data_IF_316725048478
#
_entry.id   IF_316725048478
#
_cell.length_a   1.000
_cell.length_b   1.000
_cell.length_c   1.000
_cell.angle_alpha   90.00
_cell.angle_beta   90.00
_cell.angle_gamma   90.00
#
_symmetry.space_group_name_H-M   'P 1'
#
loop_
_entity.id
_entity.type
_entity.pdbx_description
1 polymer ?
#
# COMPACT_ATOMS: atom_id res chain seq x y z
N UNK A 1 -4.62 -7.62 -65.97
CA UNK A 1 -5.32 -6.50 -65.50
C UNK A 1 -5.50 -7.17 -63.74
N UNK A 2 -5.30 -8.62 -63.45
CA UNK A 2 -5.90 -8.97 -61.99
C UNK A 2 -4.76 -9.19 -60.82
N UNK A 3 -3.95 -8.82 -61.47
CA UNK A 3 -2.73 -9.34 -60.83
C UNK A 3 -2.45 -7.73 -59.35
N UNK A 4 -2.97 -6.82 -60.01
CA UNK A 4 -2.44 -5.30 -59.42
C UNK A 4 -4.12 -5.14 -58.27
N UNK A 5 -5.10 -5.12 -58.67
CA UNK A 5 -5.95 -5.77 -57.92
C UNK A 5 -5.97 -6.32 -56.40
N UNK A 6 -5.18 -7.14 -56.62
CA UNK A 6 -4.64 -8.34 -55.01
C UNK A 6 -3.49 -7.81 -54.09
N UNK A 7 -2.92 -6.80 -54.82
CA UNK A 7 -1.41 -6.15 -54.13
C UNK A 7 -2.22 -4.80 -53.27
N UNK A 8 -3.29 -4.34 -53.95
CA UNK A 8 -4.11 -2.74 -53.13
C UNK A 8 -4.99 -3.64 -51.79
N UNK A 9 -5.53 -4.91 -51.99
CA UNK A 9 -6.19 -5.82 -51.56
C UNK A 9 -5.64 -5.98 -49.72
N UNK A 10 -4.62 -6.54 -50.11
CA UNK A 10 -3.60 -6.78 -48.94
C UNK A 10 -2.78 -5.85 -48.46
N UNK A 11 -2.61 -4.81 -48.85
CA UNK A 11 -1.80 -3.77 -48.24
C UNK A 11 -3.31 -2.71 -47.12
N UNK A 12 -4.28 -2.63 -47.88
CA UNK A 12 -6.09 -2.30 -47.07
C UNK A 12 -6.19 -3.15 -45.72
N UNK A 13 -5.78 -4.64 -46.05
CA UNK A 13 -5.85 -5.27 -44.60
C UNK A 13 -4.75 -5.54 -43.63
N UNK A 14 -3.63 -5.09 -44.03
CA UNK A 14 -2.60 -4.78 -43.00
C UNK A 14 -1.99 -3.15 -42.19
N UNK A 15 -3.01 -2.47 -42.66
CA UNK A 15 -3.13 -1.49 -42.19
C UNK A 15 -4.20 -0.97 -41.40
N UNK A 16 -5.26 -2.07 -41.25
CA UNK A 16 -6.09 -2.04 -40.44
C UNK A 16 -5.95 -3.03 -38.77
N UNK A 17 -5.05 -3.70 -39.45
CA UNK A 17 -4.41 -4.33 -38.19
C UNK A 17 -3.56 -3.84 -37.23
N UNK A 18 -2.85 -2.78 -37.98
CA UNK A 18 -1.98 -1.98 -36.80
C UNK A 18 -2.57 -1.01 -35.77
N UNK A 19 -3.78 -0.55 -36.23
CA UNK A 19 -4.06 0.45 -35.34
C UNK A 19 -5.21 -0.41 -34.48
N UNK A 20 -5.27 -2.05 -33.95
CA UNK A 20 -5.69 -2.45 -33.06
C UNK A 20 -4.82 -2.75 -31.66
N UNK A 21 -3.83 -2.55 -31.88
CA UNK A 21 -2.55 -3.17 -30.85
C UNK A 21 -2.63 -1.43 -29.93
N UNK A 22 -3.16 -0.28 -30.21
CA UNK A 22 -2.74 0.46 -29.28
C UNK A 22 -3.86 0.79 -28.10
N UNK A 23 -4.56 0.39 -28.12
CA UNK A 23 -6.11 0.21 -27.14
C UNK A 23 -5.06 -0.16 -25.22
N UNK A 24 -4.38 -0.87 -25.14
CA UNK A 24 -3.77 -0.94 -23.65
C UNK A 24 -4.18 0.39 -23.13
N UNK A 25 -4.33 1.16 -22.63
CA UNK A 25 -3.97 2.21 -21.72
C UNK A 25 -3.60 2.28 -20.42
N UNK A 26 -2.32 1.45 -20.71
CA UNK A 26 -1.63 1.12 -19.08
C UNK A 26 -0.70 2.07 -19.00
N UNK A 27 -1.08 3.32 -18.53
CA UNK A 27 -0.64 4.37 -17.53
C UNK A 27 0.34 4.41 -16.62
N UNK A 28 1.18 4.50 -16.41
CA UNK A 28 2.25 4.10 -15.21
C UNK A 28 1.98 4.89 -14.20
N UNK A 29 1.28 4.19 -12.54
CA UNK A 29 0.71 5.57 -11.95
C UNK A 29 2.06 6.68 -11.74
N UNK A 30 1.74 7.79 -11.84
CA UNK A 30 2.46 8.79 -11.67
C UNK A 30 2.41 9.41 -10.03
N UNK A 31 4.07 9.48 -9.66
CA UNK A 31 4.59 9.93 -8.23
C UNK A 31 3.23 11.00 -7.92
N UNK A 32 2.39 11.22 -6.79
CA UNK A 32 1.80 12.30 -6.31
C UNK A 32 3.14 13.25 -5.78
N UNK A 33 2.16 14.30 -6.36
CA UNK A 33 2.35 15.74 -5.53
C UNK A 33 2.28 16.22 -4.10
N UNK A 34 3.35 16.59 -3.97
CA UNK A 34 3.15 17.08 -2.57
C UNK A 34 2.99 18.25 -1.95
N UNK A 35 2.12 18.70 -1.54
CA UNK A 35 2.78 20.35 -0.96
C UNK A 35 3.84 20.34 0.18
N UNK A 36 4.50 19.87 0.35
CA UNK A 36 5.89 20.00 1.10
C UNK A 36 6.86 19.14 0.78
N UNK A 37 7.66 19.47 1.61
CA UNK A 37 9.04 18.84 0.95
C UNK A 37 10.01 18.49 2.49
N UNK A 38 9.04 18.96 3.24
CA UNK A 38 9.65 17.67 4.76
C UNK A 38 8.72 17.22 5.47
N UNK A 39 8.84 15.99 6.29
CA UNK A 39 7.44 15.47 6.96
C UNK A 39 8.00 15.01 8.34
N UNK A 40 7.84 15.45 9.47
CA UNK A 40 8.17 14.21 10.58
C UNK A 40 7.28 13.49 11.02
N UNK A 41 8.01 12.32 10.52
CA UNK A 41 6.69 10.99 11.10
C UNK A 41 6.45 11.00 12.50
N UNK A 42 5.33 10.55 13.08
CA UNK A 42 5.43 9.85 14.31
C UNK A 42 6.12 8.55 14.63
N UNK A 43 6.03 7.87 13.59
CA UNK A 43 5.94 6.30 13.95
C UNK A 43 7.25 5.93 14.28
N UNK A 44 7.76 5.02 15.24
CA UNK A 44 8.82 4.37 15.83
C UNK A 44 9.92 3.92 14.28
N UNK A 45 10.95 4.92 14.34
CA UNK A 45 12.60 4.23 13.20
C UNK A 45 12.23 2.63 13.28
N UNK A 46 11.84 2.44 14.27
CA UNK A 46 12.30 0.11 13.61
C UNK A 46 10.88 0.04 13.54
N UNK A 47 10.33 1.00 13.45
CA UNK A 47 8.43 0.29 13.09
C UNK A 47 8.42 -0.14 11.74
N UNK A 48 8.11 -1.27 11.04
CA UNK A 48 7.97 -1.85 10.00
C UNK A 48 7.56 -0.75 9.53
N UNK A 49 6.10 -0.47 9.41
CA UNK A 49 5.59 0.48 8.74
C UNK A 49 6.03 1.79 8.53
N UNK A 50 6.58 2.54 9.36
CA UNK A 50 7.69 3.62 9.71
C UNK A 50 8.76 3.26 8.73
N UNK A 51 9.52 2.33 7.84
CA UNK A 51 10.34 2.28 7.29
C UNK A 51 9.93 2.32 6.14
N UNK A 52 8.84 1.48 5.62
CA UNK A 52 7.93 1.18 3.99
C UNK A 52 7.61 2.57 4.17
N UNK A 53 7.02 3.66 5.06
CA UNK A 53 6.33 4.41 4.69
C UNK A 53 7.74 5.94 4.15
N UNK A 54 9.02 5.64 4.74
CA UNK A 54 10.21 6.47 4.41
C UNK A 54 10.44 5.99 3.41
N UNK A 55 10.60 4.95 3.37
CA UNK A 55 11.18 4.57 1.44
C UNK A 55 10.16 4.42 0.98
N UNK A 56 9.00 4.46 0.70
CA UNK A 56 8.14 4.99 0.20
C UNK A 56 8.21 6.60 -0.56
N UNK A 57 8.38 7.48 0.32
CA UNK A 57 8.52 8.55 0.85
C UNK A 57 9.51 9.21 -0.13
N UNK A 58 10.86 8.54 0.48
CA UNK A 58 12.01 9.12 -0.29
C UNK A 58 12.35 8.88 -1.73
N UNK A 59 11.59 7.74 -1.71
CA UNK A 59 11.69 6.89 -3.28
C UNK A 59 11.05 8.20 -4.19
N UNK A 60 10.15 8.61 -4.09
CA UNK A 60 9.65 10.04 -4.84
C UNK A 60 10.75 11.22 -5.13
N UNK A 61 11.73 11.23 -4.35
CA UNK A 61 12.98 12.29 -4.13
C UNK A 61 12.29 13.34 -4.12
N UNK A 62 10.98 13.55 -3.65
CA UNK A 62 10.20 14.90 -3.65
C UNK A 62 9.94 15.60 -1.99
N UNK A 63 10.00 14.37 -1.08
CA UNK A 63 9.80 14.06 0.56
C UNK A 63 10.86 13.38 1.43
N UNK A 64 11.65 14.73 2.29
CA UNK A 64 12.37 14.36 3.32
C UNK A 64 11.60 13.75 4.32
N UNK A 65 11.78 12.53 4.89
CA UNK A 65 11.31 12.22 6.36
C UNK A 65 12.12 12.31 7.53
N UNK A 66 11.33 13.58 8.57
CA UNK A 66 12.27 13.55 9.59
C UNK A 66 11.86 12.34 10.98
N UNK A 67 12.65 11.52 11.22
CA UNK A 67 12.20 10.34 12.79
C UNK A 67 12.34 11.26 13.92
N UNK A 68 13.80 11.70 14.17
CA UNK A 68 14.21 12.44 15.56
C UNK A 68 12.93 13.77 15.97
N UNK A 69 12.40 13.11 17.16
CA UNK A 69 11.44 13.92 17.85
C UNK A 69 12.21 15.79 18.13
N UNK A 70 13.56 16.21 18.26
CA UNK A 70 14.36 16.91 18.32
C UNK A 70 14.21 17.85 17.28
N UNK A 71 14.31 17.09 15.93
CA UNK A 71 14.04 18.21 14.59
C UNK A 71 13.17 18.66 14.18
N UNK A 72 11.81 17.91 15.20
CA UNK A 72 10.39 18.57 14.85
C UNK A 72 9.96 19.82 14.01
N UNK A 73 10.53 20.60 14.40
CA UNK A 73 10.73 22.03 14.12
C UNK A 73 11.17 22.38 12.95
N UNK A 74 11.70 21.34 11.98
CA UNK A 74 12.46 21.49 10.61
C UNK A 74 10.94 21.04 9.88
N UNK A 75 10.32 20.44 9.87
CA UNK A 75 9.38 19.73 9.62
C UNK A 75 8.08 20.67 8.89
N UNK A 76 7.92 20.52 7.80
CA UNK A 76 6.78 21.58 7.11
C UNK A 76 5.16 21.32 7.65
N UNK A 77 5.18 19.64 8.02
CA UNK A 77 4.12 18.96 8.14
C UNK A 77 4.36 17.70 9.29
N UNK A 78 3.71 17.62 9.89
CA UNK A 78 3.62 16.51 11.09
C UNK A 78 2.82 15.46 10.98
N UNK A 79 3.01 14.05 10.72
CA UNK A 79 2.50 12.82 10.94
C UNK A 79 1.89 12.38 12.31
N UNK A 80 1.06 13.31 12.86
CA UNK A 80 0.56 12.61 14.47
C UNK A 80 -0.26 11.06 13.74
N UNK A 81 0.76 9.88 14.63
CA UNK A 81 -0.12 8.56 14.67
C UNK A 81 -1.04 8.75 16.16
N UNK A 82 -1.95 8.56 15.82
CA UNK A 82 -2.91 7.83 16.78
C UNK A 82 -3.04 6.37 17.44
N UNK A 83 -3.18 5.79 16.37
CA UNK A 83 -2.89 4.67 16.63
C UNK A 83 -2.42 3.66 15.81
N UNK A 84 -1.44 2.71 16.12
CA UNK A 84 -0.93 1.24 15.07
C UNK A 84 -0.92 0.11 15.52
N UNK A 85 -2.14 -0.71 15.29
CA UNK A 85 -2.54 -1.86 16.32
C UNK A 85 -2.71 -2.96 14.70
N UNK A 86 -2.18 -3.90 15.44
CA UNK A 86 -2.34 -5.36 15.11
C UNK A 86 -3.24 -6.14 15.84
N UNK A 87 -3.97 -7.18 14.92
CA UNK A 87 -4.92 -7.88 15.98
C UNK A 87 -5.09 -9.41 15.48
N UNK A 88 -5.24 -10.46 16.42
CA UNK A 88 -5.75 -11.63 15.89
C UNK A 88 -6.73 -11.97 16.73
N UNK A 89 -7.69 -12.30 16.07
CA UNK A 89 -8.84 -12.61 16.74
C UNK A 89 -9.52 -13.89 16.35
N UNK A 90 -9.74 -14.73 17.02
CA UNK A 90 -10.56 -16.11 16.14
C UNK A 90 -11.63 -15.52 16.15
N UNK A 91 -12.06 -16.45 14.92
CA UNK A 91 -12.92 -16.44 13.98
C UNK A 91 -13.74 -17.58 13.90
N UNK A 92 -13.39 -18.82 13.94
CA UNK A 92 -14.43 -19.98 14.20
C UNK A 92 -13.43 -21.10 14.43
N UNK A 93 -13.96 -22.05 15.47
CA UNK A 93 -13.92 -23.13 16.01
C UNK A 93 -14.51 -24.41 15.51
N UNK A 94 -13.61 -25.16 15.59
CA UNK A 94 -14.52 -26.57 14.89
C UNK A 94 -15.62 -27.31 16.04
N UNK A 95 -15.82 -28.50 16.05
CA UNK A 95 -16.90 -29.20 16.60
C UNK A 95 -16.07 -29.49 18.11
N UNK A 96 -14.94 -29.88 18.22
CA UNK A 96 -14.12 -30.08 19.03
C UNK A 96 -13.95 -29.11 20.38
N UNK A 97 -14.20 -27.67 19.65
CA UNK A 97 -13.57 -26.71 20.11
C UNK A 97 -12.13 -25.97 20.36
N UNK A 98 -11.38 -26.40 19.28
CA UNK A 98 -9.99 -26.15 18.96
C UNK A 98 -10.29 -25.10 17.65
N UNK A 99 -9.57 -23.59 17.45
CA UNK A 99 -9.54 -23.35 16.69
C UNK A 99 -9.21 -23.54 14.75
N UNK A 100 -10.39 -22.90 14.64
CA UNK A 100 -10.43 -23.12 12.97
C UNK A 100 -9.79 -22.16 11.96
N UNK A 101 -9.96 -20.70 12.39
CA UNK A 101 -9.94 -19.92 11.61
C UNK A 101 -9.56 -18.34 12.62
N UNK A 102 -8.46 -17.74 12.35
CA UNK A 102 -8.04 -16.16 12.58
C UNK A 102 -8.56 -15.19 12.37
N UNK A 103 -8.82 -14.41 12.29
CA UNK A 103 -8.80 -13.12 11.61
C UNK A 103 -8.06 -12.42 12.13
N UNK A 104 -6.77 -11.77 11.01
CA UNK A 104 -5.80 -10.86 11.61
C UNK A 104 -6.47 -9.54 10.82
N UNK A 105 -6.01 -8.84 11.59
CA UNK A 105 -6.68 -7.32 11.75
C UNK A 105 -5.83 -6.14 11.77
N UNK A 106 -5.35 -4.93 10.92
CA UNK A 106 -4.64 -3.95 10.95
C UNK A 106 -5.37 -2.61 11.26
N UNK A 107 -5.20 -2.10 12.15
CA UNK A 107 -5.73 -0.64 12.15
C UNK A 107 -4.49 0.64 12.40
N UNK A 108 -4.52 1.28 11.77
CA UNK A 108 -3.99 2.76 11.37
C UNK A 108 -4.63 3.48 11.34
N UNK A 109 -4.58 5.03 12.71
CA UNK A 109 -5.22 5.98 12.98
C UNK A 109 -3.89 7.06 12.95
N UNK A 110 -4.22 8.20 12.31
CA UNK A 110 -3.27 8.81 11.84
C UNK A 110 -3.98 10.46 11.64
N UNK A 111 -3.15 11.49 11.90
CA UNK A 111 -3.79 12.87 11.03
C UNK A 111 -2.01 13.30 10.65
N UNK A 112 -2.74 13.97 9.45
CA UNK A 112 -1.31 14.90 9.23
C UNK A 112 -1.86 16.71 9.54
N UNK A 113 -1.13 17.62 9.78
CA UNK A 113 -0.93 18.63 10.14
C UNK A 113 0.57 19.55 10.22
N UNK A 114 0.33 20.99 9.77
CA UNK A 114 1.13 21.51 9.93
C UNK A 114 1.95 21.82 11.37
N UNK A 115 2.83 22.03 11.65
CA UNK A 115 3.51 22.60 12.67
C UNK A 115 2.56 23.62 13.31
N UNK A 116 2.31 24.70 12.83
CA UNK A 116 1.06 25.46 13.23
C UNK A 116 -0.24 25.41 13.58
N UNK A 117 -0.32 23.45 13.39
CA UNK A 117 -1.33 22.71 14.18
C UNK A 117 -2.68 23.50 13.14
N UNK A 118 -2.49 23.71 11.53
CA UNK A 118 -3.93 23.44 10.90
C UNK A 118 -4.19 21.91 10.18
N UNK A 119 -4.72 21.54 10.20
CA UNK A 119 -4.90 20.08 9.72
C UNK A 119 -4.86 20.63 8.19
N UNK A 120 -4.59 19.56 7.95
CA UNK A 120 -4.19 19.05 6.18
C UNK A 120 -4.95 17.73 5.84
N UNK A 121 -4.88 16.65 6.84
CA UNK A 121 -5.83 15.17 7.06
C UNK A 121 -6.00 15.11 8.66
N UNK A 122 -7.32 15.20 7.87
CA UNK A 122 -8.16 15.35 9.54
C UNK A 122 -7.65 13.92 10.14
N UNK A 123 -8.15 13.49 11.50
CA UNK A 123 -7.96 11.85 12.29
C UNK A 123 -8.49 11.21 10.87
N UNK A 124 -8.16 10.15 10.10
CA UNK A 124 -8.25 9.14 9.16
C UNK A 124 -7.61 7.48 9.74
N UNK A 125 -8.75 6.88 9.93
CA UNK A 125 -8.51 5.48 10.01
C UNK A 125 -8.43 4.68 8.77
N UNK A 126 -7.50 3.84 8.54
CA UNK A 126 -7.00 2.71 7.73
C UNK A 126 -7.21 1.33 8.37
N UNK A 127 -8.49 0.35 8.22
CA UNK A 127 -8.58 -1.01 8.80
C UNK A 127 -8.30 -1.85 7.94
N UNK A 128 -7.47 -2.76 8.26
CA UNK A 128 -7.60 -4.07 7.03
C UNK A 128 -7.45 -5.12 7.54
N UNK A 129 -8.11 -6.29 6.93
CA UNK A 129 -8.24 -7.55 7.52
C UNK A 129 -8.07 -8.28 6.32
N UNK A 130 -7.31 -9.80 7.28
CA UNK A 130 -7.22 -10.78 6.38
C UNK A 130 -7.93 -12.12 7.30
N UNK A 131 -8.51 -13.62 6.71
CA UNK A 131 -8.83 -14.34 7.42
C UNK A 131 -7.64 -15.69 7.12
N UNK A 132 -7.07 -16.57 8.22
CA UNK A 132 -6.05 -17.67 8.04
C UNK A 132 -7.28 -18.26 8.38
N UNK A 133 -6.73 -20.14 7.90
CA UNK A 133 -7.23 -20.87 8.33
C UNK A 133 -6.18 -21.35 9.24
N UNK A 134 -6.46 -22.19 10.40
CA UNK A 134 -5.32 -22.98 11.26
C UNK A 134 -5.41 -23.79 11.37
N UNK A 135 -4.39 -24.78 11.42
CA UNK A 135 -4.41 -25.92 11.70
C UNK A 135 -2.52 -26.21 12.55
N UNK A 136 -2.85 -27.36 13.73
CA UNK A 136 -2.61 -27.15 14.70
C UNK A 136 -1.24 -28.22 14.55
N UNK A 137 -1.18 -29.00 13.35
CA UNK A 137 -0.42 -29.39 12.16
C UNK A 137 0.67 -29.00 11.95
N UNK A 138 0.56 -27.41 11.65
CA UNK A 138 1.40 -26.65 10.64
C UNK A 138 1.71 -25.69 11.59
N UNK A 139 1.83 -25.20 12.09
CA UNK A 139 2.02 -24.50 13.46
C UNK A 139 3.12 -23.18 12.75
N UNK A 140 4.17 -24.02 12.60
CA UNK A 140 5.03 -22.66 12.12
C UNK A 140 5.12 -22.90 10.75
N UNK A 141 4.14 -23.00 9.07
CA UNK A 141 3.96 -23.16 8.60
C UNK A 141 2.91 -21.50 8.69
N UNK A 142 1.97 -21.69 9.58
CA UNK A 142 1.11 -20.59 9.64
C UNK A 142 1.72 -19.40 10.04
N UNK A 143 2.36 -19.53 11.16
CA UNK A 143 2.90 -18.42 11.81
C UNK A 143 3.60 -17.56 10.79
N UNK A 144 4.41 -18.57 9.75
CA UNK A 144 5.36 -17.54 8.57
C UNK A 144 3.80 -17.13 7.63
N UNK A 145 2.88 -17.37 7.42
CA UNK A 145 1.62 -17.13 6.62
C UNK A 145 1.40 -15.80 7.28
N UNK A 146 1.42 -16.05 8.12
CA UNK A 146 0.58 -14.53 9.27
C UNK A 146 1.16 -13.94 9.03
N UNK A 147 2.71 -13.88 9.43
CA UNK A 147 3.53 -12.54 9.09
C UNK A 147 4.02 -11.97 7.63
N UNK A 148 3.71 -12.83 6.51
CA UNK A 148 3.39 -12.41 5.41
C UNK A 148 2.08 -11.66 4.78
N UNK A 149 1.21 -11.93 5.55
CA UNK A 149 -0.38 -11.74 5.71
C UNK A 149 0.14 -9.57 6.41
N UNK A 150 0.36 -9.87 7.43
CA UNK A 150 0.31 -8.95 8.09
C UNK A 150 1.23 -7.61 7.27
N UNK A 151 2.64 -8.09 6.29
CA UNK A 151 3.39 -7.60 5.58
C UNK A 151 2.42 -6.66 4.22
N UNK A 152 1.89 -7.82 4.11
CA UNK A 152 1.02 -7.38 2.76
C UNK A 152 0.32 -6.41 3.30
N UNK A 153 -0.56 -6.86 4.61
CA UNK A 153 -1.50 -5.10 4.59
C UNK A 153 -0.53 -4.08 5.26
N UNK A 154 0.47 -4.17 5.63
CA UNK A 154 1.00 -2.80 5.81
C UNK A 154 1.34 -2.31 4.34
N UNK A 155 1.98 -2.89 3.67
CA UNK A 155 2.30 -2.45 2.28
C UNK A 155 0.93 -1.78 1.63
N UNK A 156 0.10 -2.32 2.00
CA UNK A 156 -1.51 -1.53 1.23
C UNK A 156 -1.96 -0.22 2.56
N UNK A 157 -1.61 0.16 3.35
CA UNK A 157 -1.60 1.35 4.09
C UNK A 157 -1.41 2.38 3.69
#
# INVERSE_FOLDING_TARGET
MQRRAFLVFTASSASLALVSLSGCGFALRKAPDFAFTTLYSGLAESSPLGVELRRSLEATRKVKVISDARLINEAQVVLDVLLDQREKVVLSLNATGQVREFQLRLRFRFRLRTLAGKELIPASEIALQRDINFNESAVLAKEAEEALLYRDMQSDV
#
